data_IF_684997492063
#
_entry.id   IF_684997492063
#
_cell.length_a   1.000
_cell.length_b   1.000
_cell.length_c   1.000
_cell.angle_alpha   90.00
_cell.angle_beta   90.00
_cell.angle_gamma   90.00
#
_symmetry.space_group_name_H-M   'P 1'
#
loop_
_entity.id
_entity.type
_entity.pdbx_description
1 polymer ?
#
# COMPACT_ATOMS: atom_id res chain seq x y z
N UNK A 1 3.32 11.87 -11.24
CA UNK A 1 2.64 11.10 -10.61
C UNK A 1 2.59 11.88 -8.77
N UNK A 2 3.63 11.93 -7.91
CA UNK A 2 3.23 13.20 -6.71
C UNK A 2 4.71 13.72 -5.65
N UNK A 3 4.54 14.58 -5.38
CA UNK A 3 5.34 15.75 -4.59
C UNK A 3 5.42 15.71 -3.38
N UNK A 4 6.26 15.91 -2.52
CA UNK A 4 6.18 16.41 -1.42
C UNK A 4 7.70 17.08 -1.40
N UNK A 5 7.36 18.85 -1.02
CA UNK A 5 8.53 19.57 -0.67
C UNK A 5 7.95 20.18 0.62
N UNK A 6 9.35 19.77 1.48
CA UNK A 6 9.57 19.99 2.47
C UNK A 6 8.41 20.03 3.72
N UNK A 7 7.28 19.42 3.47
CA UNK A 7 5.94 18.44 4.21
C UNK A 7 6.55 18.44 5.82
N UNK A 8 5.55 19.09 6.21
CA UNK A 8 5.46 18.91 7.95
C UNK A 8 4.16 18.65 8.24
N UNK A 9 3.88 17.69 9.28
CA UNK A 9 2.69 17.35 9.90
C UNK A 9 2.55 17.61 11.14
N UNK A 10 2.01 18.52 11.73
CA UNK A 10 1.50 17.90 12.99
C UNK A 10 0.36 17.43 13.79
N UNK A 11 -0.21 16.73 14.74
CA UNK A 11 -1.12 16.18 15.61
C UNK A 11 -0.88 16.76 16.68
N UNK A 12 -2.07 17.30 17.57
CA UNK A 12 -1.79 17.60 18.75
C UNK A 12 -0.58 17.54 19.47
N UNK A 13 -0.13 18.95 18.69
CA UNK A 13 1.26 19.50 19.31
C UNK A 13 2.29 18.47 18.79
N UNK A 14 2.43 17.52 18.66
CA UNK A 14 3.28 16.78 18.38
C UNK A 14 3.77 16.88 16.82
N UNK A 15 4.93 16.86 16.54
CA UNK A 15 5.14 16.81 15.26
C UNK A 15 5.56 15.00 14.39
N UNK A 16 4.46 14.69 13.74
CA UNK A 16 4.08 13.30 13.30
C UNK A 16 5.46 12.94 11.67
N UNK A 17 5.09 14.21 11.17
CA UNK A 17 6.42 14.03 10.20
C UNK A 17 6.99 15.80 9.86
N UNK A 18 8.13 15.50 9.79
CA UNK A 18 9.67 16.19 9.44
C UNK A 18 10.30 16.59 8.27
N UNK A 19 9.97 17.14 7.51
CA UNK A 19 10.41 17.86 6.40
C UNK A 19 10.77 16.90 5.56
N UNK A 20 9.48 16.06 5.00
CA UNK A 20 9.39 15.15 4.07
C UNK A 20 10.08 16.05 3.21
N UNK A 21 10.84 15.53 2.08
CA UNK A 21 10.76 15.91 0.39
C UNK A 21 11.38 14.57 -0.01
N UNK A 22 10.21 13.98 -1.14
CA UNK A 22 9.97 13.21 -1.65
C UNK A 22 9.29 13.17 -3.22
N UNK A 23 9.59 12.38 -4.36
CA UNK A 23 8.76 12.56 -5.75
C UNK A 23 8.94 11.53 -6.19
N UNK A 24 7.69 10.93 -6.44
CA UNK A 24 7.88 9.32 -7.34
C UNK A 24 6.66 9.75 -8.53
N UNK A 25 7.85 9.09 -9.39
CA UNK A 25 7.28 9.15 -10.82
C UNK A 25 6.33 8.20 -11.48
N UNK A 26 5.19 8.57 -12.61
CA UNK A 26 4.49 7.14 -13.08
C UNK A 26 5.13 6.24 -12.97
N UNK A 27 4.49 5.13 -12.70
CA UNK A 27 4.83 3.31 -13.34
C UNK A 27 6.37 3.12 -12.08
N UNK A 28 6.73 3.77 -11.00
CA UNK A 28 7.73 3.94 -10.08
C UNK A 28 7.35 3.01 -9.55
N UNK A 29 7.50 1.89 -8.60
CA UNK A 29 7.37 0.74 -7.47
C UNK A 29 8.28 1.19 -6.11
N UNK A 30 7.67 1.52 -5.26
CA UNK A 30 8.27 1.47 -4.32
C UNK A 30 7.81 0.97 -3.15
N UNK A 31 8.96 0.44 -2.36
CA UNK A 31 8.82 -0.29 -0.84
C UNK A 31 8.86 0.86 0.13
N UNK A 32 8.02 0.97 1.28
CA UNK A 32 8.38 1.78 2.27
C UNK A 32 8.35 0.80 3.64
N UNK A 33 10.10 0.84 3.95
CA UNK A 33 9.96 0.29 5.06
C UNK A 33 10.15 1.56 6.79
N UNK A 34 9.31 0.91 7.60
CA UNK A 34 9.33 1.86 8.84
C UNK A 34 8.99 1.00 9.70
N UNK A 35 9.55 1.20 10.81
CA UNK A 35 8.78 0.45 12.21
C UNK A 35 7.83 1.41 12.42
N UNK A 36 7.02 1.05 13.34
CA UNK A 36 5.26 1.48 14.37
C UNK A 36 6.02 2.41 15.01
N UNK A 37 4.90 3.56 14.18
CA UNK A 37 4.99 5.25 14.94
C UNK A 37 6.09 6.02 14.45
N UNK A 38 6.52 5.25 12.98
CA UNK A 38 7.48 5.92 11.89
C UNK A 38 6.94 7.13 11.48
N UNK A 39 5.63 7.16 11.18
CA UNK A 39 4.92 7.51 10.07
C UNK A 39 4.19 7.21 8.95
N UNK A 40 4.21 6.58 8.41
CA UNK A 40 3.77 5.44 7.26
C UNK A 40 2.09 5.68 7.15
N UNK A 41 1.34 5.48 7.68
CA UNK A 41 0.11 5.87 7.79
C UNK A 41 -0.43 7.30 7.62
N UNK A 42 0.15 8.54 8.21
CA UNK A 42 0.53 9.43 7.92
C UNK A 42 0.52 9.98 6.69
N UNK A 43 1.75 9.53 6.32
CA UNK A 43 2.35 9.94 5.58
C UNK A 43 0.98 9.34 4.25
N UNK A 44 0.76 8.53 3.84
CA UNK A 44 -0.59 7.90 3.43
C UNK A 44 -1.79 8.56 3.51
N UNK A 45 -1.85 8.91 4.34
CA UNK A 45 -2.99 10.31 4.80
C UNK A 45 -3.13 11.25 3.96
N UNK A 46 -1.70 11.50 3.83
CA UNK A 46 -1.51 12.96 3.45
C UNK A 46 -1.73 12.46 1.56
N UNK A 47 -0.81 11.21 1.32
CA UNK A 47 -0.98 11.44 -0.03
C UNK A 47 -2.85 11.12 -0.71
N UNK A 48 -3.36 10.75 0.17
CA UNK A 48 -4.75 10.46 -0.19
C UNK A 48 -5.79 11.63 -0.21
N UNK A 49 -5.04 12.58 0.73
CA UNK A 49 -5.87 14.09 0.71
C UNK A 49 -6.94 14.22 2.14
N UNK A 50 -6.42 12.50 2.72
CA UNK A 50 -7.46 12.76 4.03
C UNK A 50 -6.79 13.63 5.13
N UNK A 51 -5.42 14.18 4.92
CA UNK A 51 -4.92 15.09 5.95
C UNK A 51 -3.62 16.26 4.99
N UNK A 52 -4.32 17.50 5.72
CA UNK A 52 -3.30 18.21 5.46
C UNK A 52 -1.98 18.41 5.67
N UNK A 53 -1.25 19.02 5.15
CA UNK A 53 0.23 19.23 5.30
C UNK A 53 0.18 20.80 6.41
N UNK A 54 0.87 20.44 7.58
CA UNK A 54 0.84 21.81 8.53
C UNK A 54 2.16 22.62 7.59
N UNK A 55 3.33 22.44 7.11
CA UNK A 55 3.58 22.85 6.58
C UNK A 55 4.29 22.66 4.99
N UNK A 56 4.98 23.18 4.19
CA UNK A 56 5.30 22.58 2.79
C UNK A 56 4.17 22.50 1.99
N UNK A 57 4.50 21.48 0.64
CA UNK A 57 2.86 21.48 -0.44
C UNK A 57 3.37 20.22 -0.96
N UNK A 58 2.38 19.58 -1.27
CA UNK A 58 2.18 18.25 -1.63
C UNK A 58 1.41 18.29 -3.26
N UNK A 59 1.83 17.63 -3.95
CA UNK A 59 1.03 17.51 -5.29
C UNK A 59 1.12 16.02 -5.43
N UNK A 60 -0.53 15.85 -6.36
CA UNK A 60 -0.33 14.42 -6.35
C UNK A 60 -1.20 14.14 -7.69
N UNK A 61 -0.87 13.46 -8.96
CA UNK A 61 -1.54 13.59 -10.10
C UNK A 61 -1.61 14.64 -10.18
N UNK A 62 -0.62 15.60 -10.71
CA UNK A 62 -0.57 16.88 -10.78
C UNK A 62 -1.70 17.60 -10.22
N UNK A 63 -2.22 17.08 -9.41
CA UNK A 63 -3.29 18.37 -8.42
C UNK A 63 -2.16 18.84 -7.34
N UNK A 64 -2.33 20.27 -7.07
CA UNK A 64 -1.84 21.19 -5.74
C UNK A 64 -3.11 20.88 -4.96
N UNK A 65 -2.50 20.55 -3.57
CA UNK A 65 -3.89 20.42 -2.77
C UNK A 65 -3.72 22.02 -2.04
N UNK A 66 -5.33 21.47 -2.10
CA UNK A 66 -5.49 23.19 -1.96
C UNK A 66 -6.72 24.07 -2.89
N UNK A 67 -6.13 23.50 -4.33
CA UNK A 67 -6.99 24.03 -5.17
C UNK A 67 -7.36 22.79 -6.07
N UNK A 68 -7.83 21.61 -5.37
CA UNK A 68 -8.23 20.55 -6.31
C UNK A 68 -9.55 19.81 -5.59
N UNK A 69 -10.70 18.54 -6.30
CA UNK A 69 -11.68 18.28 -5.89
C UNK A 69 -10.78 17.31 -5.22
N UNK A 70 -10.46 16.85 -3.69
CA UNK A 70 -10.22 15.42 -3.09
C UNK A 70 -10.88 14.34 -3.12
N UNK A 71 -12.52 14.42 -3.62
CA UNK A 71 -12.86 13.11 -4.08
C UNK A 71 -12.71 12.45 -5.11
N UNK A 72 -12.74 13.42 -6.46
CA UNK A 72 -12.24 13.05 -7.93
C UNK A 72 -10.80 12.42 -7.99
N UNK A 73 -9.65 13.04 -7.01
CA UNK A 73 -8.50 12.58 -6.93
C UNK A 73 -8.33 11.67 -6.60
N UNK A 74 -8.83 11.03 -5.28
CA UNK A 74 -9.69 9.40 -4.87
C UNK A 74 -9.83 8.50 -5.55
N UNK A 75 -10.81 9.01 -6.60
CA UNK A 75 -11.26 7.95 -7.81
C UNK A 75 -10.04 7.61 -8.15
N UNK A 76 -8.78 8.15 -8.52
CA UNK A 76 -7.87 7.28 -9.07
C UNK A 76 -6.54 7.25 -8.20
N UNK A 77 -6.96 6.85 -6.97
CA UNK A 77 -6.26 6.24 -5.95
C UNK A 77 -6.84 5.12 -5.34
N UNK A 78 -6.35 3.71 -5.51
CA UNK A 78 -6.93 2.68 -5.03
C UNK A 78 -5.84 2.81 -3.78
N UNK A 79 -6.59 2.74 -2.19
CA UNK A 79 -6.06 2.19 -0.78
C UNK A 79 -6.48 0.81 -0.50
N UNK A 80 -5.64 0.02 -0.14
CA UNK A 80 -5.78 -1.30 1.34
C UNK A 80 -5.16 -0.67 1.96
N UNK A 81 -6.31 -0.63 3.39
CA UNK A 81 -5.21 -0.72 4.28
C UNK A 81 -6.60 -1.29 5.49
N UNK A 82 -5.97 -1.79 6.52
CA UNK A 82 -6.92 -2.16 8.10
C UNK A 82 -7.54 -1.25 8.26
N UNK A 83 -8.01 -0.01 8.03
CA UNK A 83 -8.69 0.91 8.34
C UNK A 83 -10.05 0.99 7.75
N UNK A 84 -9.87 0.59 5.91
CA UNK A 84 -11.04 0.25 5.17
C UNK A 84 -11.44 -1.11 5.47
N UNK A 85 -10.71 -1.94 5.62
CA UNK A 85 -10.86 -3.08 5.85
C UNK A 85 -12.23 -3.10 6.84
N UNK A 86 -12.24 -2.86 7.93
CA UNK A 86 -13.06 -2.59 9.16
C UNK A 86 -14.09 -1.91 8.80
N UNK A 87 -14.62 -1.09 7.79
CA UNK A 87 -15.82 -0.10 7.53
C UNK A 87 -16.94 -1.10 6.43
N UNK A 88 -16.58 -2.34 5.69
CA UNK A 88 -16.88 -2.73 4.69
C UNK A 88 -17.91 -3.50 5.28
N UNK A 89 -19.00 -3.73 4.75
CA UNK A 89 -20.10 -4.44 5.00
C UNK A 89 -19.71 -5.78 5.06
N UNK A 90 -20.01 -6.55 6.36
CA UNK A 90 -20.00 -8.20 6.10
C UNK A 90 -20.86 -8.58 5.71
N UNK A 91 -22.10 -8.23 5.40
CA UNK A 91 -23.17 -9.02 4.76
C UNK A 91 -23.33 -9.06 3.44
N UNK A 92 -22.25 -8.04 2.66
CA UNK A 92 -21.75 -8.44 1.35
C UNK A 92 -21.09 -9.44 0.36
N UNK A 93 -21.18 -9.74 -0.77
CA UNK A 93 -20.71 -10.70 -1.56
C UNK A 93 -19.07 -9.90 -1.86
N UNK A 94 -18.24 -10.43 -2.43
CA UNK A 94 -17.16 -10.45 -2.55
C UNK A 94 -16.80 -9.86 -3.81
N UNK A 95 -17.98 -10.08 -4.49
CA UNK A 95 -18.04 -9.49 -5.93
C UNK A 95 -18.61 -7.72 -5.90
N UNK A 96 -19.62 -8.15 -4.61
CA UNK A 96 -20.72 -6.38 -4.75
C UNK A 96 -19.38 -5.93 -3.51
N UNK A 97 -18.56 -6.27 -2.81
CA UNK A 97 -17.46 -5.09 -2.66
C UNK A 97 -16.62 -4.84 -3.49
N UNK A 98 -16.25 -5.45 -4.22
CA UNK A 98 -15.07 -4.85 -5.68
C UNK A 98 -15.87 -4.29 -6.37
N UNK A 99 -17.05 -4.47 -6.85
CA UNK A 99 -17.69 -3.67 -7.12
C UNK A 99 -18.34 -2.17 -6.87
N UNK A 100 -18.31 -2.01 -5.65
CA UNK A 100 -18.46 -0.58 -5.09
C UNK A 100 -16.79 0.12 -5.27
N UNK A 101 -15.77 -0.92 -5.46
CA UNK A 101 -14.24 0.07 -5.67
C UNK A 101 -14.50 0.95 -6.74
N UNK A 102 -15.81 0.92 -8.15
CA UNK A 102 -15.38 1.81 -9.17
C UNK A 102 -15.81 2.92 -8.74
N UNK A 103 -16.54 3.40 -7.94
CA UNK A 103 -17.35 4.43 -7.38
C UNK A 103 -16.43 5.25 -6.15
N UNK A 104 -15.20 4.79 -5.57
CA UNK A 104 -14.48 4.97 -4.43
C UNK A 104 -15.61 4.57 -3.38
N UNK A 105 -16.51 4.09 -3.11
CA UNK A 105 -17.62 4.49 -2.08
C UNK A 105 -17.48 2.86 -1.27
N UNK A 106 -18.36 3.26 0.46
CA UNK A 106 -18.03 1.89 1.01
C UNK A 106 -19.52 1.35 1.02
N UNK A 107 -19.84 -0.10 0.29
CA UNK A 107 -20.80 -0.53 -0.31
C UNK A 107 -21.71 0.06 -1.49
N UNK A 108 -22.40 -0.64 -2.12
CA UNK A 108 -22.60 -0.45 -3.14
C UNK A 108 -24.11 0.41 -2.96
N UNK A 109 -23.77 1.89 -4.05
CA UNK A 109 -24.90 2.78 -3.66
C UNK A 109 -25.45 3.03 -5.13
N UNK A 110 -25.50 2.37 -5.84
CA UNK A 110 -25.95 2.17 -7.06
C UNK A 110 -26.27 0.76 -7.62
N UNK A 111 -27.40 0.88 -8.56
CA UNK A 111 -27.87 -0.69 -8.97
C UNK A 111 -26.94 -1.16 -9.91
N UNK A 112 -26.83 -2.47 -8.72
CA UNK A 112 -26.04 -3.39 -9.44
C UNK A 112 -26.38 -4.44 -10.73
N UNK A 113 -26.05 -3.34 -11.74
CA UNK A 113 -26.10 -3.95 -13.22
C UNK A 113 -25.37 -5.42 -13.52
N UNK A 114 -26.26 -5.76 -14.53
CA UNK A 114 -24.96 -7.15 -14.85
C UNK A 114 -23.70 -7.27 -15.32
N UNK A 115 -23.73 -6.06 -16.08
CA UNK A 115 -22.44 -5.71 -16.52
C UNK A 115 -21.34 -4.96 -15.40
N UNK A 116 -21.72 -4.46 -14.70
CA UNK A 116 -21.08 -4.07 -13.26
C UNK A 116 -20.60 -5.57 -12.89
N UNK A 117 -21.44 -6.00 -12.43
CA UNK A 117 -21.18 -7.12 -11.30
C UNK A 117 -20.10 -8.12 -12.47
N UNK A 118 -20.34 -8.76 -14.12
CA UNK A 118 -19.89 -9.44 -14.14
C UNK A 118 -18.13 -8.27 -15.01
N UNK A 119 -17.94 -7.02 -14.65
CA UNK A 119 -16.94 -6.30 -14.69
C UNK A 119 -16.09 -6.77 -13.00
N UNK A 120 -16.41 -6.63 -11.87
CA UNK A 120 -16.37 -6.98 -10.55
C UNK A 120 -15.76 -8.56 -10.35
N UNK A 121 -16.52 -9.27 -10.92
CA UNK A 121 -16.21 -10.88 -11.02
C UNK A 121 -14.84 -11.12 -11.71
N UNK A 122 -14.61 -10.35 -13.54
CA UNK A 122 -13.45 -10.39 -13.85
C UNK A 122 -11.98 -10.07 -13.20
N UNK A 123 -13.13 -8.82 -12.61
CA UNK A 123 -11.32 -8.40 -11.67
C UNK A 123 -11.26 -8.66 -10.71
N UNK A 124 -11.94 -9.48 -9.72
CA UNK A 124 -11.83 -10.77 -8.72
C UNK A 124 -11.02 -11.65 -9.06
N UNK A 125 -11.29 -13.01 -10.27
CA UNK A 125 -10.77 -13.65 -10.59
C UNK A 125 -8.91 -13.20 -11.09
N UNK A 126 -9.12 -11.71 -12.09
CA UNK A 126 -7.73 -11.76 -12.08
C UNK A 126 -6.79 -11.50 -10.85
N UNK A 127 -7.41 -10.69 -9.81
CA UNK A 127 -6.87 -11.21 -8.59
C UNK A 127 -6.49 -12.55 -7.74
N UNK A 128 -6.72 -13.64 -8.42
CA UNK A 128 -6.88 -14.69 -7.82
C UNK A 128 -7.50 -15.19 -6.72
N UNK A 129 -9.06 -14.32 -7.09
CA UNK A 129 -9.96 -14.47 -6.00
C UNK A 129 -11.42 -15.12 -6.92
N UNK A 130 -11.29 -16.08 -7.76
CA UNK A 130 -12.49 -16.64 -8.42
C UNK A 130 -12.94 -17.78 -7.28
N UNK A 131 -12.44 -18.49 -6.61
CA UNK A 131 -13.05 -19.44 -5.47
C UNK A 131 -13.83 -18.38 -4.44
N UNK A 132 -14.09 -17.12 -4.75
CA UNK A 132 -14.44 -16.04 -3.69
C UNK A 132 -16.08 -15.86 -4.37
N UNK A 133 -16.06 -16.02 -5.37
CA UNK A 133 -17.44 -15.21 -5.98
C UNK A 133 -18.75 -15.70 -5.19
N UNK A 134 -19.65 -15.29 -4.83
CA UNK A 134 -20.69 -15.49 -4.24
C UNK A 134 -20.44 -15.65 -2.76
N UNK A 135 -19.24 -15.45 -2.46
CA UNK A 135 -18.95 -15.96 -0.64
C UNK A 135 -19.34 -14.29 -0.09
N UNK A 136 -19.98 -14.41 1.11
CA UNK A 136 -20.36 -13.02 1.70
C UNK A 136 -18.61 -13.32 2.88
N UNK A 137 -18.39 -11.53 2.69
CA UNK A 137 -17.57 -11.26 3.19
C UNK A 137 -17.24 -11.60 4.97
N UNK A 138 -18.32 -11.98 5.82
CA UNK A 138 -17.94 -12.52 7.12
C UNK A 138 -17.66 -13.83 7.14
N UNK A 139 -17.17 -14.73 5.84
CA UNK A 139 -17.31 -15.95 5.94
C UNK A 139 -15.73 -16.26 5.36
N UNK A 140 -15.72 -14.90 4.83
CA UNK A 140 -13.91 -14.82 4.49
C UNK A 140 -12.75 -14.86 5.35
N UNK A 141 -11.84 -16.08 4.90
CA UNK A 141 -10.66 -15.34 5.77
C UNK A 141 -9.84 -14.36 5.63
N UNK A 142 -8.51 -14.02 6.81
CA UNK A 142 -8.04 -13.11 6.46
C UNK A 142 -7.49 -12.64 5.24
N UNK A 143 -6.47 -13.19 4.68
CA UNK A 143 -6.22 -13.73 3.16
C UNK A 143 -6.71 -13.28 2.16
N UNK A 144 -7.90 -14.13 2.23
CA UNK A 144 -9.15 -13.93 1.41
C UNK A 144 -9.34 -12.44 1.34
N UNK A 145 -9.84 -11.83 2.26
CA UNK A 145 -10.62 -10.38 2.72
C UNK A 145 -9.16 -9.35 2.01
N UNK A 146 -8.30 -10.22 2.24
CA UNK A 146 -6.56 -8.40 1.47
C UNK A 146 -7.22 -9.18 -0.42
N UNK A 147 -7.45 -10.39 -0.65
CA UNK A 147 -7.71 -10.24 -2.06
C UNK A 147 -8.91 -9.74 -2.65
N UNK A 148 -10.33 -9.50 -1.42
CA UNK A 148 -10.66 -9.37 -1.99
C UNK A 148 -10.62 -7.20 -1.96
N UNK A 149 -10.17 -7.00 -1.05
CA UNK A 149 -9.46 -5.49 -0.62
C UNK A 149 -8.66 -4.96 -2.05
N UNK A 150 -7.48 -5.56 -2.47
CA UNK A 150 -6.98 -5.45 -3.68
C UNK A 150 -7.37 -5.44 -4.89
N UNK A 151 -8.28 -6.60 -5.34
CA UNK A 151 -9.35 -6.57 -6.37
C UNK A 151 -10.53 -5.15 -6.40
N UNK A 152 -10.80 -5.07 -5.38
CA UNK A 152 -11.88 -3.71 -5.31
C UNK A 152 -11.01 -2.34 -5.45
N UNK A 153 -9.38 -2.51 -4.92
CA UNK A 153 -8.92 -0.81 -4.81
C UNK A 153 -8.31 -1.04 -6.18
N UNK A 154 -8.09 -2.18 -6.93
CA UNK A 154 -7.87 -2.21 -8.85
C UNK A 154 -9.40 -1.96 -9.32
N UNK A 155 -10.54 -2.02 -9.14
CA UNK A 155 -11.49 -2.09 -10.43
C UNK A 155 -11.69 -0.59 -10.72
N UNK A 156 -11.20 0.31 -9.87
CA UNK A 156 -11.46 1.68 -10.55
C UNK A 156 -10.29 2.18 -11.35
N UNK A 157 -9.24 1.53 -11.81
CA UNK A 157 -8.18 1.17 -12.37
C UNK A 157 -7.15 2.43 -12.33
N UNK A 158 -6.80 2.34 -10.90
CA UNK A 158 -6.27 3.41 -10.37
C UNK A 158 -4.43 3.84 -10.98
N UNK A 159 -4.58 5.22 -11.30
CA UNK A 159 -3.30 5.31 -11.64
C UNK A 159 -2.45 5.00 -10.34
N UNK A 160 -2.48 4.91 -9.02
CA UNK A 160 -1.79 4.44 -7.84
C UNK A 160 -2.18 4.33 -7.13
N UNK A 161 -1.97 3.09 -6.61
CA UNK A 161 -2.13 2.02 -5.97
C UNK A 161 -0.94 1.60 -4.37
N UNK A 162 -2.11 2.10 -3.50
CA UNK A 162 -1.22 1.90 -2.17
C UNK A 162 -1.76 0.44 -1.38
N UNK A 163 -0.69 -0.34 -0.98
CA UNK A 163 -0.71 -1.34 0.00
C UNK A 163 -0.36 -1.03 1.26
N UNK A 164 -1.26 -0.45 2.24
CA UNK A 164 -0.70 -0.38 3.36
C UNK A 164 -0.65 -1.64 4.47
N UNK A 165 0.38 -2.06 4.82
CA UNK A 165 0.42 -3.71 5.65
C UNK A 165 -0.39 -4.57 4.95
N UNK A 166 -0.53 -4.69 4.13
CA UNK A 166 -1.52 -5.72 3.36
C UNK A 166 -1.43 -7.15 4.14
N UNK A 167 0.09 -7.39 4.51
CA UNK A 167 0.22 -8.95 5.27
C UNK A 167 -0.35 -9.05 6.83
N UNK A 168 -0.84 -7.96 7.23
CA UNK A 168 -0.75 -8.17 8.46
C UNK A 168 -2.28 -8.99 9.33
N UNK A 169 -1.81 -10.00 9.93
CA UNK A 169 -2.63 -10.60 10.35
C UNK A 169 -2.56 -12.25 9.21
N UNK A 170 -1.85 -12.17 8.57
CA UNK A 170 -1.62 -13.54 7.93
C UNK A 170 -1.14 -14.34 8.20
N UNK A 171 -1.46 -15.70 8.60
CA UNK A 171 -0.48 -16.92 8.23
C UNK A 171 0.77 -16.90 7.22
N UNK A 172 1.71 -17.93 7.69
CA UNK A 172 2.76 -17.76 6.71
C UNK A 172 2.45 -18.47 5.25
N UNK A 173 1.30 -19.25 4.94
CA UNK A 173 0.41 -19.42 3.47
C UNK A 173 0.23 -18.56 3.30
N UNK A 174 -0.88 -18.27 3.88
CA UNK A 174 -2.04 -16.93 3.29
C UNK A 174 -0.63 -15.87 3.12
N UNK A 175 0.42 -15.24 3.68
CA UNK A 175 1.39 -14.27 3.46
C UNK A 175 1.95 -14.56 1.95
N UNK A 176 2.32 -15.37 2.27
CA UNK A 176 3.20 -16.13 1.20
C UNK A 176 2.70 -16.21 -0.47
N UNK A 177 1.43 -16.34 -0.61
CA UNK A 177 0.18 -16.42 -1.46
C UNK A 177 -0.44 -15.18 -1.87
N UNK A 178 -0.07 -14.16 -0.85
CA UNK A 178 -0.41 -12.43 -0.87
C UNK A 178 0.59 -11.99 -2.05
N UNK A 179 1.75 -12.35 -0.92
CA UNK A 179 2.93 -11.47 -1.50
C UNK A 179 2.92 -12.22 -3.16
N UNK A 180 3.15 -12.95 -3.39
CA UNK A 180 3.17 -13.76 -4.98
C UNK A 180 2.01 -13.37 -6.19
N UNK A 181 1.29 -12.88 -5.53
CA UNK A 181 -0.45 -12.08 -6.44
C UNK A 181 0.49 -10.82 -6.47
N UNK A 182 1.09 -10.07 -5.30
CA UNK A 182 1.38 -8.48 -5.32
C UNK A 182 2.72 -8.09 -6.34
N UNK A 183 3.45 -9.40 -6.46
CA UNK A 183 4.34 -9.42 -7.23
C UNK A 183 4.01 -9.42 -8.54
N UNK A 184 3.27 -10.26 -8.79
CA UNK A 184 2.58 -10.89 -10.52
C UNK A 184 1.92 -9.16 -10.42
N UNK A 185 0.77 -8.85 -9.60
CA UNK A 185 0.55 -7.32 -10.21
C UNK A 185 1.33 -6.63 -10.41
N UNK A 186 2.06 -6.26 -9.54
CA UNK A 186 3.92 -5.13 -9.79
C UNK A 186 4.32 -5.42 -11.49
N UNK A 187 4.55 -6.80 -11.58
CA UNK A 187 4.75 -7.09 -13.06
C UNK A 187 4.14 -6.95 -14.17
N UNK A 188 3.08 -6.96 -14.34
CA UNK A 188 2.19 -6.79 -15.25
C UNK A 188 1.30 -5.62 -15.29
N UNK A 189 0.95 -4.69 -14.61
CA UNK A 189 0.38 -3.46 -14.69
C UNK A 189 1.51 -2.14 -14.30
N UNK A 190 2.44 -2.40 -15.52
CA UNK A 190 3.37 -1.62 -15.89
C UNK A 190 3.34 0.33 -15.54
N UNK A 191 2.02 0.73 -15.62
CA UNK A 191 1.59 2.03 -15.84
C UNK A 191 1.08 2.47 -14.38
N UNK A 192 0.94 1.55 -13.90
CA UNK A 192 0.76 1.82 -12.25
C UNK A 192 1.22 1.64 -11.52
N UNK A 193 1.51 2.85 -10.84
CA UNK A 193 2.29 3.39 -9.80
C UNK A 193 1.96 2.75 -8.41
N UNK A 194 2.67 1.86 -7.82
CA UNK A 194 3.08 1.19 -6.82
C UNK A 194 3.65 1.81 -5.67
N UNK A 195 3.17 1.74 -4.59
CA UNK A 195 3.51 1.70 -3.10
C UNK A 195 2.95 0.56 -2.02
N UNK A 196 3.94 -0.08 -1.39
CA UNK A 196 3.82 -1.22 -0.55
C UNK A 196 4.55 -0.81 0.45
N UNK A 197 3.70 -0.99 1.59
CA UNK A 197 4.33 -0.08 3.11
C UNK A 197 4.24 -1.09 3.75
N UNK A 198 5.52 -1.77 4.65
CA UNK A 198 5.30 -2.73 5.33
C UNK A 198 6.68 -2.17 6.72
N UNK A 199 6.42 -2.97 7.79
CA UNK A 199 7.63 -3.13 8.60
C UNK A 199 8.61 -4.38 8.72
N UNK A 200 8.27 -4.61 7.99
CA UNK A 200 8.69 -6.50 7.96
C UNK A 200 9.70 -6.38 6.62
N UNK A 201 11.35 -6.81 6.88
CA UNK A 201 11.85 -6.48 5.78
C UNK A 201 12.02 -8.22 4.82
N UNK A 202 11.50 -9.33 5.52
CA UNK A 202 10.84 -10.53 4.48
C UNK A 202 9.54 -10.28 3.64
N UNK A 203 8.99 -9.19 3.88
CA UNK A 203 7.90 -8.65 2.61
C UNK A 203 8.44 -7.68 1.02
N UNK A 204 9.65 -7.61 1.14
CA UNK A 204 10.53 -7.11 0.41
C UNK A 204 10.22 -7.64 -0.70
N UNK A 205 9.49 -7.36 -1.88
CA UNK A 205 9.41 -8.03 -3.20
C UNK A 205 10.55 -7.72 -4.34
N UNK A 206 11.18 -8.58 -4.96
CA UNK A 206 12.23 -7.96 -6.24
C UNK A 206 11.69 -7.00 -7.36
N UNK A 207 10.32 -6.89 -7.65
CA UNK A 207 10.07 -6.41 -8.07
C UNK A 207 9.41 -4.77 -7.82
N UNK A 208 9.56 -4.36 -6.16
CA UNK A 208 10.17 -3.58 -6.13
C UNK A 208 11.60 -2.33 -6.35
N UNK A 209 11.71 -1.71 -7.32
CA UNK A 209 12.81 -1.45 -7.64
C UNK A 209 13.78 -0.11 -6.57
N UNK A 210 12.47 0.52 -6.12
CA UNK A 210 12.70 1.87 -5.44
C UNK A 210 12.18 1.52 -3.66
N UNK A 211 13.18 2.33 -2.96
CA UNK A 211 12.52 2.05 -1.28
C UNK A 211 12.64 3.29 -0.91
N UNK A 212 11.96 3.73 0.28
CA UNK A 212 12.14 4.16 1.36
C UNK A 212 12.35 4.39 2.59
N UNK A 213 13.08 4.56 3.26
CA UNK A 213 13.15 4.35 5.13
C UNK A 213 12.58 5.21 5.70
N UNK A 214 11.48 5.29 6.71
CA UNK A 214 11.13 5.66 7.11
C UNK A 214 10.96 6.10 8.93
N UNK A 215 11.91 7.18 9.57
CA UNK A 215 12.17 6.70 11.14
C UNK A 215 12.09 7.98 11.39
N UNK A 216 11.26 7.88 12.49
CA UNK A 216 10.57 9.03 13.85
C UNK A 216 10.29 10.09 12.71
N UNK A 217 9.54 9.73 11.78
CA UNK A 217 8.76 10.57 11.31
C UNK A 217 9.57 11.60 9.79
N UNK A 218 10.82 11.01 9.65
CA UNK A 218 11.61 11.91 8.65
C UNK A 218 12.53 10.58 7.80
N UNK A 219 12.32 11.25 6.49
CA UNK A 219 13.33 10.44 5.60
C UNK A 219 14.76 9.76 6.13
N UNK A 220 14.98 8.40 6.71
CA UNK A 220 16.37 8.43 6.82
C UNK A 220 17.14 8.01 5.50
N UNK A 221 16.35 7.24 4.65
CA UNK A 221 17.18 7.20 3.13
C UNK A 221 16.12 6.79 1.90
N UNK A 222 16.64 6.94 0.86
CA UNK A 222 15.66 6.51 -0.26
C UNK A 222 16.38 6.60 -1.38
N UNK A 223 16.18 5.45 -2.18
CA UNK A 223 16.95 5.03 -3.87
C UNK A 223 16.49 3.76 -3.94
N UNK A 224 17.37 3.33 -5.00
CA UNK A 224 17.10 2.11 -5.76
C UNK A 224 16.93 0.68 -4.03
N UNK A 225 16.30 0.15 -4.01
CA UNK A 225 16.28 -0.84 -3.42
C UNK A 225 17.04 -1.92 -2.67
N UNK A 226 18.27 -2.35 -3.92
CA UNK A 226 19.58 -2.83 -3.63
C UNK A 226 20.81 -2.44 -3.46
N UNK A 227 20.72 -0.85 -3.65
CA UNK A 227 21.13 -0.14 -2.56
C UNK A 227 21.23 0.04 -0.78
N UNK A 228 20.25 -0.40 -0.17
CA UNK A 228 19.11 0.02 0.92
C UNK A 228 19.39 -1.42 1.48
N UNK A 229 19.07 -2.25 0.71
CA UNK A 229 18.65 -3.35 1.60
C UNK A 229 20.37 -4.10 1.45
N UNK A 230 21.00 -3.40 2.82
CA UNK A 230 22.53 -3.72 3.23
C UNK A 230 22.59 -4.29 4.41
N UNK A 231 23.47 -4.66 4.91
CA UNK A 231 23.96 -4.91 6.69
C UNK A 231 24.20 -3.54 7.34
N UNK A 232 25.31 -2.84 6.94
CA UNK A 232 25.19 -0.92 7.04
C UNK A 232 23.59 -0.78 7.08
N UNK A 233 23.06 -0.57 6.33
CA UNK A 233 22.07 0.19 6.17
C UNK A 233 20.55 0.37 6.96
N UNK A 234 20.45 -1.30 6.57
CA UNK A 234 19.65 -1.82 7.49
C UNK A 234 20.35 -1.84 9.15
N UNK A 235 21.47 -1.98 9.69
CA UNK A 235 22.30 -1.90 10.84
C UNK A 235 21.84 -0.22 11.26
N UNK A 236 22.17 0.48 10.54
CA UNK A 236 22.10 1.56 11.13
C UNK A 236 20.79 2.13 11.03
N UNK A 237 19.22 2.00 10.77
CA UNK A 237 18.09 2.17 10.35
C UNK A 237 17.56 1.69 11.33
N UNK A 238 17.97 0.46 11.94
CA UNK A 238 16.97 -0.04 12.97
C UNK A 238 17.81 0.02 14.50
N UNK A 239 19.08 0.45 14.52
CA UNK A 239 19.89 0.66 15.45
C UNK A 239 20.59 -1.00 16.32
N UNK A 240 20.64 -1.66 15.26
CA UNK A 240 21.03 -3.29 15.76
C UNK A 240 21.98 -3.66 14.71
N UNK A 241 22.63 -4.67 15.35
CA UNK A 241 23.33 -5.42 13.87
C UNK A 241 22.55 -6.28 13.03
N UNK A 242 22.19 -5.85 12.30
CA UNK A 242 20.98 -6.40 11.31
C UNK A 242 22.17 -7.66 10.24
N UNK A 243 22.38 -8.77 10.05
CA UNK A 243 22.02 -9.72 8.77
C UNK A 243 21.40 -9.86 7.63
N UNK A 244 21.75 -9.27 6.57
CA UNK A 244 21.18 -9.28 5.57
C UNK A 244 21.54 -10.66 4.68
N UNK A 245 20.77 -11.44 4.14
CA UNK A 245 21.09 -12.88 2.65
C UNK A 245 19.70 -12.24 2.27
N UNK A 246 20.09 -12.21 0.56
CA UNK A 246 19.33 -12.32 -0.08
C UNK A 246 19.38 -13.89 -0.68
N UNK A 247 18.27 -14.62 -0.71
CA UNK A 247 17.89 -15.28 -1.73
C UNK A 247 18.21 -15.90 -2.63
N UNK A 248 17.95 -16.75 -3.57
CA UNK A 248 18.12 -17.29 -5.32
C UNK A 248 16.78 -16.69 -6.11
N UNK A 249 15.85 -16.65 -5.39
CA UNK A 249 14.47 -15.83 -5.69
C UNK A 249 14.33 -14.81 -5.85
N UNK A 250 15.50 -13.63 -5.04
CA UNK A 250 15.96 -12.24 -4.76
C UNK A 250 14.69 -11.85 -3.65
N UNK A 251 14.71 -13.08 -2.36
CA UNK A 251 13.70 -12.42 -1.15
C UNK A 251 14.73 -11.92 -0.71
N UNK A 252 14.71 -11.26 0.43
CA UNK A 252 15.66 -10.84 1.35
C UNK A 252 14.79 -11.51 2.97
N UNK A 253 16.16 -12.01 3.31
CA UNK A 253 16.32 -12.48 4.90
C UNK A 253 17.11 -11.64 5.77
N UNK A 254 16.67 -11.15 6.81
CA UNK A 254 17.20 -10.45 8.13
C UNK A 254 16.81 -11.40 9.14
N UNK A 255 18.29 -11.28 9.86
CA UNK A 255 18.16 -11.38 11.08
C UNK A 255 19.16 -10.77 12.01
N UNK A 256 18.73 -11.07 13.70
CA UNK A 256 19.75 -10.23 14.67
C UNK A 256 21.12 -10.97 14.53
N UNK A 257 22.25 -10.55 15.07
CA UNK A 257 23.20 -11.43 15.66
C UNK A 257 22.49 -11.39 17.08
N UNK A 258 22.65 -13.01 17.49
CA UNK A 258 22.50 -13.13 18.89
C UNK A 258 23.36 -12.43 19.67
N UNK A 259 23.31 -11.32 20.33
CA UNK A 259 24.06 -11.17 21.80
C UNK A 259 24.35 -12.53 22.53
N UNK A 260 25.38 -13.58 22.57
CA UNK A 260 25.84 -14.55 23.54
C UNK A 260 25.83 -14.16 24.69
#
# INVERSE_FOLDING_TARGET
MFEFQNVWFKKQGQWILKNINWQVKAGERWAILGLNGSGKTTLMQLINGYMWATKGQITVLDEVFGKTSLPDLRQSIGWVSSALQQRLYEHETAEEIVASGKFATIGLHVLATEELMNEAKTQLIASGGEHLIGKKYEVCSQGQRQLILIARALMAEPKLLILDEPCTGLDLVAKRNLLNHIDILARHAPQTTLLYITHHTEELLPSFDKMLLLKSGEIFAKGATQELITKDSLSAFFEEEINVELQKDGQVTTYLNRRL
#
